data_IF_165538534526
#
_entry.id   IF_165538534526
#
_cell.length_a   1.000
_cell.length_b   1.000
_cell.length_c   1.000
_cell.angle_alpha   90.00
_cell.angle_beta   90.00
_cell.angle_gamma   90.00
#
_symmetry.space_group_name_H-M   'P 1'
#
loop_
_entity.id
_entity.type
_entity.pdbx_description
1 polymer ?
#
# COMPACT_ATOMS: atom_id res chain seq x y z
N UNK A 1 3.64 10.26 69.96
CA UNK A 1 2.79 9.27 69.68
C UNK A 1 1.60 9.06 68.43
N UNK A 2 1.13 10.61 68.53
CA UNK A 2 0.22 10.82 67.09
C UNK A 2 1.27 10.63 65.71
N UNK A 3 2.52 11.22 65.49
CA UNK A 3 2.94 11.52 64.12
C UNK A 3 3.13 10.22 63.74
N UNK A 4 3.34 9.17 63.95
CA UNK A 4 3.87 7.99 63.00
C UNK A 4 2.24 7.61 62.95
N UNK A 5 1.54 7.44 63.65
CA UNK A 5 0.37 6.60 62.85
C UNK A 5 -0.18 8.00 61.94
N UNK A 6 -0.42 8.77 61.65
CA UNK A 6 -0.51 9.93 60.94
C UNK A 6 0.18 9.91 59.46
N UNK A 7 1.69 9.79 59.47
CA UNK A 7 2.38 9.39 58.31
C UNK A 7 2.10 8.01 58.18
N UNK A 8 1.53 6.90 58.76
CA UNK A 8 1.74 5.66 58.03
C UNK A 8 0.45 5.55 57.44
N UNK A 9 -0.77 6.56 58.48
CA UNK A 9 -2.38 6.45 57.52
C UNK A 9 -2.20 6.94 56.02
N UNK A 10 -1.07 8.09 55.86
CA UNK A 10 -1.16 8.51 55.14
C UNK A 10 0.09 8.13 53.93
N UNK A 11 0.88 6.95 53.97
CA UNK A 11 1.31 6.01 53.25
C UNK A 11 0.81 4.86 52.73
N UNK A 12 -0.03 4.61 53.52
CA UNK A 12 -1.07 3.17 52.91
C UNK A 12 -2.53 4.17 52.02
N UNK A 13 -2.63 4.60 52.15
CA UNK A 13 -3.81 5.94 51.27
C UNK A 13 -2.87 6.23 49.85
N UNK A 14 -1.78 6.45 49.69
CA UNK A 14 -0.87 7.24 48.56
C UNK A 14 -0.56 5.69 48.37
N UNK A 15 -0.52 4.18 49.07
CA UNK A 15 -0.28 3.13 48.27
C UNK A 15 -1.42 2.76 47.41
N UNK A 16 -2.52 2.77 48.34
CA UNK A 16 -3.82 2.48 48.04
C UNK A 16 -3.97 3.14 46.69
N UNK A 17 -3.84 4.15 46.70
CA UNK A 17 -4.18 5.27 45.54
C UNK A 17 -3.04 4.51 43.86
N UNK A 18 -1.85 4.25 44.64
CA UNK A 18 -1.28 3.98 43.40
C UNK A 18 -1.23 2.45 42.75
N UNK A 19 -1.92 1.46 43.64
CA UNK A 19 -2.72 0.48 43.23
C UNK A 19 -4.07 0.45 42.32
N UNK A 20 -4.45 1.52 42.26
CA UNK A 20 -5.72 1.78 41.33
C UNK A 20 -5.07 2.76 39.93
N UNK A 21 -4.10 3.85 40.44
CA UNK A 21 -3.62 4.44 38.90
C UNK A 21 -1.97 4.77 39.24
N UNK A 22 -1.05 3.71 38.99
CA UNK A 22 0.26 4.33 38.91
C UNK A 22 0.24 5.97 38.66
N UNK A 23 -0.04 6.08 37.48
CA UNK A 23 0.18 7.44 37.33
C UNK A 23 -0.07 8.29 37.91
N UNK A 24 -0.73 8.32 39.25
CA UNK A 24 -0.52 9.80 40.09
C UNK A 24 0.74 9.37 40.67
N UNK A 25 2.06 8.72 40.86
CA UNK A 25 3.46 9.02 41.14
C UNK A 25 3.37 10.66 40.97
N UNK A 26 3.71 10.76 39.45
CA UNK A 26 3.92 12.50 39.05
C UNK A 26 3.76 13.07 40.12
N UNK A 27 2.59 12.98 41.16
CA UNK A 27 2.26 13.91 42.09
C UNK A 27 2.45 14.10 43.31
N UNK A 28 3.75 13.09 43.52
CA UNK A 28 4.31 12.36 44.66
C UNK A 28 5.24 12.87 45.40
N UNK A 29 5.82 14.42 46.40
CA UNK A 29 6.65 14.69 46.09
C UNK A 29 7.98 13.83 47.43
N UNK A 30 7.37 13.13 47.98
CA UNK A 30 8.13 11.82 48.53
C UNK A 30 7.67 10.62 48.19
N UNK A 31 8.53 10.37 47.70
CA UNK A 31 8.90 8.67 46.84
C UNK A 31 9.67 7.89 47.66
N UNK A 32 9.12 6.66 47.58
CA UNK A 32 10.67 5.53 48.29
C UNK A 32 10.41 4.33 47.25
N UNK A 33 10.97 3.10 47.59
CA UNK A 33 11.19 2.31 46.23
C UNK A 33 9.77 1.12 46.14
N UNK A 34 8.96 1.38 47.36
CA UNK A 34 8.01 0.44 47.90
C UNK A 34 6.69 1.15 46.87
N UNK A 35 6.45 2.78 46.98
CA UNK A 35 5.46 3.94 46.43
C UNK A 35 5.86 3.37 44.71
N UNK A 36 7.40 3.43 44.59
CA UNK A 36 7.49 3.43 42.68
C UNK A 36 6.94 2.11 42.27
N UNK A 37 7.63 0.91 43.18
CA UNK A 37 7.17 -0.49 42.20
C UNK A 37 5.64 -0.55 42.22
N UNK A 38 4.89 -0.19 43.47
CA UNK A 38 3.54 -0.48 43.56
C UNK A 38 2.95 0.64 42.10
N UNK A 39 3.12 1.79 42.12
CA UNK A 39 2.65 2.82 40.76
C UNK A 39 2.93 1.88 39.47
N UNK A 40 4.00 1.41 39.35
CA UNK A 40 5.14 0.21 37.89
C UNK A 40 4.16 -0.74 37.81
N UNK A 41 3.90 -1.41 38.66
CA UNK A 41 3.20 -2.53 38.67
C UNK A 41 1.90 -2.49 38.06
N UNK A 42 1.18 -1.34 38.65
CA UNK A 42 -0.23 -0.97 37.96
C UNK A 42 -0.08 -0.68 36.91
N UNK A 43 1.14 0.21 36.37
CA UNK A 43 0.94 1.00 34.78
C UNK A 43 2.26 1.28 34.85
N UNK A 44 3.24 0.17 33.74
CA UNK A 44 4.87 0.44 33.37
C UNK A 44 4.88 1.95 32.97
N UNK A 45 4.23 3.11 32.48
CA UNK A 45 5.32 4.33 32.40
C UNK A 45 5.15 4.53 32.99
N UNK A 46 4.39 3.99 34.42
CA UNK A 46 4.82 4.99 35.90
C UNK A 46 6.26 5.17 36.03
N UNK A 47 6.88 4.63 35.47
CA UNK A 47 8.33 4.24 35.61
C UNK A 47 8.66 5.77 34.90
N UNK A 48 8.11 6.58 34.33
CA UNK A 48 8.52 8.21 33.73
C UNK A 48 8.92 8.92 35.46
N UNK A 49 8.41 8.41 36.29
CA UNK A 49 8.34 9.52 37.02
C UNK A 49 9.04 8.66 38.61
N UNK A 50 9.30 7.51 38.63
CA UNK A 50 10.21 6.83 39.78
C UNK A 50 11.41 7.61 39.86
N UNK A 51 11.60 8.46 40.96
CA UNK A 51 12.84 8.60 41.19
C UNK A 51 13.78 8.16 41.69
N UNK A 52 13.27 6.64 42.14
CA UNK A 52 14.07 5.63 42.54
C UNK A 52 13.72 4.26 42.44
N UNK A 53 14.89 3.60 41.28
CA UNK A 53 14.78 2.33 40.30
C UNK A 53 15.54 1.50 41.20
N UNK A 54 14.91 0.23 41.12
CA UNK A 54 15.48 -0.86 41.36
C UNK A 54 14.78 -1.90 40.12
N UNK A 55 15.98 -3.30 40.00
CA UNK A 55 15.87 -4.61 39.52
C UNK A 55 14.47 -4.96 38.97
N UNK A 56 13.53 -5.13 40.05
CA UNK A 56 12.19 -5.85 40.20
C UNK A 56 11.16 -4.55 39.19
N UNK A 57 11.41 -3.62 39.94
CA UNK A 57 10.21 -2.86 38.87
C UNK A 57 10.92 -1.88 37.62
N UNK A 58 11.80 -2.39 37.30
CA UNK A 58 12.29 -2.08 36.04
C UNK A 58 12.15 -3.19 34.89
N UNK A 59 12.36 -4.38 35.49
CA UNK A 59 12.09 -5.57 34.63
C UNK A 59 10.56 -5.96 34.58
N UNK A 60 9.75 -5.57 35.52
CA UNK A 60 8.42 -5.67 35.55
C UNK A 60 8.00 -4.20 34.13
N UNK A 61 8.28 -2.99 34.34
CA UNK A 61 8.03 -2.22 33.56
C UNK A 61 8.63 -2.62 31.76
N UNK A 62 9.16 -2.80 31.43
CA UNK A 62 9.83 -3.51 30.30
C UNK A 62 9.50 -4.28 29.83
N UNK A 63 9.04 -5.18 30.61
CA UNK A 63 8.61 -6.76 30.48
C UNK A 63 7.17 -6.51 29.45
N UNK A 64 6.45 -5.62 30.49
CA UNK A 64 4.88 -5.67 30.12
C UNK A 64 4.92 -4.37 28.97
N UNK A 65 5.61 -3.49 29.06
CA UNK A 65 5.64 -2.44 28.23
C UNK A 65 7.44 -1.86 27.61
N UNK A 66 7.49 -2.61 26.27
CA UNK A 66 9.13 -2.35 26.29
C UNK A 66 9.62 -1.02 25.75
N UNK A 67 8.83 0.05 25.22
CA UNK A 67 9.29 1.10 25.41
C UNK A 67 9.33 2.25 26.60
N UNK A 68 9.01 1.68 27.38
CA UNK A 68 9.55 1.86 28.92
C UNK A 68 10.97 2.16 29.44
N UNK A 69 11.76 1.04 28.09
CA UNK A 69 13.22 1.27 28.65
C UNK A 69 13.86 2.46 28.36
N UNK A 70 13.33 3.83 27.82
CA UNK A 70 13.59 5.01 27.58
C UNK A 70 13.98 5.74 28.96
N UNK A 71 13.09 5.49 29.72
CA UNK A 71 12.95 5.56 31.36
C UNK A 71 14.16 4.75 32.77
N UNK A 72 14.40 3.99 31.92
CA UNK A 72 15.25 3.11 32.74
C UNK A 72 16.55 3.50 32.78
N UNK A 73 17.06 4.04 34.17
CA UNK A 73 18.32 5.06 34.52
C UNK A 73 19.62 3.94 33.56
N UNK A 74 19.87 2.92 34.65
CA UNK A 74 20.80 2.37 34.24
C UNK A 74 20.51 0.76 33.50
N UNK A 75 20.66 0.50 31.79
CA UNK A 75 20.22 0.05 31.26
C UNK A 75 20.84 -1.56 30.81
N UNK A 76 20.67 -2.58 31.60
CA UNK A 76 21.34 -3.62 31.71
C UNK A 76 20.62 -4.48 30.40
N UNK A 77 22.25 -5.37 29.98
CA UNK A 77 21.66 -5.99 28.88
C UNK A 77 20.26 -7.08 28.99
N UNK A 78 19.72 -7.31 30.58
CA UNK A 78 19.02 -8.08 30.51
C UNK A 78 17.59 -7.03 30.45
N UNK A 79 17.32 -5.89 30.79
CA UNK A 79 16.05 -4.67 30.35
C UNK A 79 15.74 -4.75 28.97
N UNK A 80 17.61 -4.42 28.71
CA UNK A 80 17.45 -4.20 27.22
C UNK A 80 16.75 -5.53 25.99
N UNK A 81 17.79 -6.89 26.31
CA UNK A 81 16.22 -7.61 25.76
C UNK A 81 15.27 -8.14 26.03
N UNK A 82 14.89 -7.85 27.33
CA UNK A 82 13.26 -8.03 28.02
C UNK A 82 12.53 -6.97 27.11
N UNK A 83 13.24 -5.85 27.09
CA UNK A 83 12.29 -4.95 26.17
C UNK A 83 11.92 -5.13 24.70
N UNK A 84 13.08 -5.72 24.21
CA UNK A 84 13.37 -5.93 22.54
C UNK A 84 12.43 -7.25 22.43
N UNK A 85 12.57 -8.16 23.38
CA UNK A 85 11.88 -9.30 23.00
C UNK A 85 9.91 -9.05 23.16
N UNK A 86 9.72 -8.05 23.55
CA UNK A 86 8.28 -7.63 23.77
C UNK A 86 8.45 -6.74 23.19
N UNK A 87 9.11 -5.68 22.29
CA UNK A 87 8.78 -4.46 21.59
C UNK A 87 9.95 -4.10 20.40
N UNK A 88 10.69 -4.72 19.30
CA UNK A 88 12.15 -4.44 19.18
C UNK A 88 12.28 -2.96 18.51
N UNK A 89 10.75 -2.28 18.24
CA UNK A 89 10.93 -0.99 18.33
C UNK A 89 11.76 0.15 19.33
N UNK A 90 11.85 -1.04 20.80
CA UNK A 90 12.32 0.18 22.11
C UNK A 90 13.92 -0.29 21.63
N UNK A 91 15.12 -0.73 20.62
CA UNK A 91 15.88 -0.28 20.23
C UNK A 91 16.68 0.86 19.95
N UNK A 92 16.08 1.81 19.43
CA UNK A 92 15.81 3.31 19.31
C UNK A 92 16.53 4.17 20.81
N UNK A 93 16.35 3.35 21.81
CA UNK A 93 16.80 3.25 23.35
C UNK A 93 17.83 3.18 23.83
N UNK A 94 18.56 2.11 23.44
CA UNK A 94 19.74 1.55 23.31
C UNK A 94 21.06 2.21 22.61
N UNK A 95 21.54 2.69 22.88
CA UNK A 95 22.91 3.61 22.95
C UNK A 95 24.10 2.08 22.56
N UNK A 96 24.32 1.89 21.34
CA UNK A 96 25.55 0.71 20.65
C UNK A 96 25.02 -0.61 21.07
N UNK A 97 23.74 -0.89 20.68
CA UNK A 97 23.18 -2.15 20.94
C UNK A 97 24.07 -3.43 20.23
N UNK A 98 24.16 -4.66 21.16
CA UNK A 98 24.82 -5.83 20.85
C UNK A 98 24.56 -6.40 19.52
N UNK A 99 24.73 -6.99 19.09
CA UNK A 99 24.56 -8.40 17.72
C UNK A 99 23.32 -8.86 18.29
N UNK A 100 23.61 -9.61 19.26
CA UNK A 100 22.42 -10.15 20.12
C UNK A 100 20.90 -9.41 20.38
N UNK A 101 21.01 -8.27 20.76
CA UNK A 101 19.31 -7.08 21.07
C UNK A 101 19.16 -6.31 19.32
N UNK A 102 20.25 -6.22 18.54
CA UNK A 102 19.97 -6.06 17.28
C UNK A 102 19.09 -7.66 16.88
N UNK A 103 19.46 -8.62 16.25
CA UNK A 103 18.74 -9.72 16.32
C UNK A 103 17.75 -9.93 16.92
N UNK A 104 17.25 -9.33 18.01
CA UNK A 104 15.92 -9.60 18.89
C UNK A 104 15.35 -8.84 18.00
N UNK A 105 15.67 -7.42 18.36
CA UNK A 105 14.98 -6.42 17.46
C UNK A 105 14.24 -7.00 16.20
N UNK A 106 14.67 -7.17 15.01
CA UNK A 106 14.41 -7.38 13.79
C UNK A 106 13.91 -8.78 13.59
N UNK A 107 13.68 -9.79 14.42
CA UNK A 107 12.92 -10.79 14.75
C UNK A 107 11.81 -10.53 15.22
N UNK A 108 11.49 -9.54 16.24
CA UNK A 108 10.70 -8.78 17.03
C UNK A 108 9.78 -8.17 15.80
N UNK A 109 10.37 -7.61 15.22
CA UNK A 109 10.02 -6.36 14.31
C UNK A 109 11.41 -5.70 13.22
N UNK A 110 11.15 -6.23 12.29
CA UNK A 110 11.82 -6.55 11.01
C UNK A 110 12.31 -4.85 10.40
N UNK A 111 11.20 -3.47 11.14
CA UNK A 111 11.08 -2.50 11.22
C UNK A 111 12.59 -1.69 12.22
N UNK A 112 12.62 -2.51 13.25
CA UNK A 112 13.78 -2.03 14.04
C UNK A 112 14.94 -1.62 13.69
N UNK A 113 15.56 -2.46 11.99
CA UNK A 113 16.73 -1.83 11.16
C UNK A 113 17.13 -0.88 11.11
N UNK A 114 15.67 -0.21 10.92
CA UNK A 114 15.68 1.84 10.77
C UNK A 114 16.55 2.11 12.25
N UNK A 115 16.97 1.66 12.97
CA UNK A 115 17.33 2.41 14.45
C UNK A 115 18.88 1.44 14.32
N UNK A 116 18.81 0.53 13.79
CA UNK A 116 20.06 0.24 14.02
C UNK A 116 21.35 0.68 13.09
N UNK A 117 22.28 1.32 13.19
CA UNK A 117 23.67 1.59 12.31
C UNK A 117 24.26 0.95 12.05
N UNK A 118 25.26 -0.10 12.98
CA UNK A 118 25.96 -1.02 12.48
C UNK A 118 24.96 -2.34 11.58
N UNK A 119 24.78 -2.27 10.52
CA UNK A 119 24.19 -3.54 9.95
C UNK A 119 25.30 -4.42 8.99
N UNK A 120 24.61 -5.62 9.77
CA UNK A 120 25.60 -6.99 9.20
C UNK A 120 24.42 -7.55 8.17
N UNK A 121 24.78 -8.89 7.43
CA UNK A 121 24.30 -9.26 6.37
C UNK A 121 23.43 -10.00 6.88
N UNK A 122 23.29 -10.70 8.21
CA UNK A 122 22.34 -11.54 8.81
C UNK A 122 21.34 -10.78 9.34
N UNK A 123 21.58 -9.23 10.23
CA UNK A 123 20.61 -8.87 10.81
C UNK A 123 19.70 -8.50 9.53
N UNK A 124 20.00 -7.83 8.55
CA UNK A 124 19.13 -7.34 7.52
C UNK A 124 18.77 -8.62 6.40
N UNK A 125 19.06 -10.05 6.53
CA UNK A 125 18.34 -10.85 6.40
C UNK A 125 17.04 -11.51 7.11
N UNK A 126 17.28 -10.92 8.36
CA UNK A 126 16.48 -11.79 9.08
C UNK A 126 15.44 -10.45 9.63
N UNK A 127 15.99 -9.25 9.17
CA UNK A 127 15.16 -8.52 9.39
C UNK A 127 13.92 -8.51 8.05
N UNK A 128 14.09 -8.29 6.55
CA UNK A 128 13.65 -8.55 5.45
C UNK A 128 13.25 -10.31 5.46
N UNK A 129 13.38 -11.04 6.18
CA UNK A 129 13.08 -12.31 6.25
C UNK A 129 11.46 -11.94 6.89
N UNK A 130 11.67 -11.25 8.32
CA UNK A 130 10.46 -11.55 8.98
C UNK A 130 9.14 -10.05 8.29
N UNK A 131 9.79 -9.16 7.51
CA UNK A 131 8.84 -8.04 6.90
C UNK A 131 9.81 -7.40 5.88
N UNK A 132 9.27 -8.23 4.83
CA UNK A 132 9.58 -7.73 3.12
C UNK A 132 9.98 -6.44 2.95
N UNK A 133 9.14 -5.60 3.92
CA UNK A 133 9.32 -4.12 3.21
C UNK A 133 10.54 -3.38 4.25
N UNK A 134 11.10 -3.65 5.22
CA UNK A 134 12.24 -3.52 6.08
C UNK A 134 13.21 -3.48 5.38
N UNK A 135 13.50 -3.62 3.75
CA UNK A 135 14.40 -3.62 3.18
C UNK A 135 14.77 -2.63 3.00
N UNK A 136 13.45 -0.99 2.88
CA UNK A 136 13.68 -0.06 2.92
C UNK A 136 15.00 0.57 3.42
N UNK A 137 14.91 -0.15 4.48
CA UNK A 137 16.16 0.60 5.61
C UNK A 137 17.59 -0.80 5.55
N UNK A 138 17.53 -1.33 4.71
CA UNK A 138 18.75 -1.95 4.81
C UNK A 138 19.67 -1.01 4.10
N UNK A 139 21.06 -1.00 4.19
CA UNK A 139 21.97 0.45 3.89
C UNK A 139 22.95 -0.25 2.64
N UNK A 140 23.19 -1.91 2.60
CA UNK A 140 23.82 -2.30 1.39
C UNK A 140 22.53 -3.22 0.83
N UNK A 141 21.93 -3.15 -0.36
CA UNK A 141 20.98 -4.27 -0.90
C UNK A 141 22.20 -4.97 -1.80
N UNK A 142 22.52 -6.00 -1.14
CA UNK A 142 22.86 -6.95 -1.93
C UNK A 142 21.99 -7.30 -3.05
N UNK A 143 22.32 -7.95 -4.17
CA UNK A 143 20.97 -9.04 -5.10
C UNK A 143 20.58 -10.24 -4.10
N UNK A 144 21.07 -10.59 -3.21
CA UNK A 144 20.82 -12.11 -2.49
C UNK A 144 19.61 -11.64 -1.42
N UNK A 145 19.66 -10.29 -0.67
CA UNK A 145 18.67 -9.02 -0.16
C UNK A 145 17.24 -9.11 -0.87
N UNK A 146 17.63 -8.49 -1.47
CA UNK A 146 16.76 -7.86 -2.84
C UNK A 146 15.91 -9.09 -3.72
N UNK A 147 16.51 -10.19 -4.39
CA UNK A 147 15.74 -11.14 -4.49
C UNK A 147 14.92 -12.29 -3.34
N UNK A 148 15.03 -12.27 -2.70
CA UNK A 148 14.42 -12.22 -0.87
C UNK A 148 13.37 -11.43 -0.74
N UNK A 149 13.37 -10.18 -0.84
CA UNK A 149 12.42 -9.32 -0.65
C UNK A 149 11.31 -9.22 -1.70
N UNK A 150 11.71 -9.52 -2.93
CA UNK A 150 10.97 -9.21 -4.20
C UNK A 150 10.06 -10.37 -4.42
N UNK A 151 10.80 -11.83 -3.94
CA UNK A 151 9.98 -13.01 -4.28
C UNK A 151 8.88 -12.97 -3.03
N UNK A 152 9.46 -12.57 -2.18
CA UNK A 152 8.13 -12.88 -0.32
C UNK A 152 7.19 -11.36 -1.09
N UNK A 153 7.00 -10.21 -1.49
CA UNK A 153 6.27 -8.97 -1.84
C UNK A 153 6.94 -8.23 -2.96
N UNK A 154 6.85 -8.48 -4.15
CA UNK A 154 7.19 -7.84 -5.71
C UNK A 154 6.75 -5.96 -5.03
N UNK A 155 6.15 -5.56 -4.43
CA UNK A 155 5.93 -4.09 -4.02
C UNK A 155 7.19 -3.61 -3.83
N UNK A 156 8.35 -4.72 -2.85
CA UNK A 156 9.09 -3.99 -2.21
C UNK A 156 10.64 -3.34 -3.52
N UNK A 157 10.19 -3.96 -4.39
CA UNK A 157 11.17 -3.54 -6.11
C UNK A 157 11.23 -2.04 -5.98
N UNK A 158 10.27 -1.22 -5.35
CA UNK A 158 9.69 0.60 -5.24
C UNK A 158 11.28 0.80 -4.25
N UNK A 159 11.66 -0.02 -3.61
CA UNK A 159 13.10 0.07 -2.21
C UNK A 159 14.45 -0.30 -2.96
N UNK A 160 14.37 -1.15 -3.87
CA UNK A 160 15.39 -1.72 -4.36
C UNK A 160 16.11 -0.30 -5.64
N UNK A 161 17.82 0.12 -5.32
CA UNK A 161 18.23 0.82 -6.45
C UNK A 161 18.66 0.16 -7.44
N UNK A 162 18.65 0.39 -8.88
CA UNK A 162 19.03 -0.24 -9.81
C UNK A 162 18.53 -1.74 -9.70
N UNK A 163 17.83 -2.46 -10.15
CA UNK A 163 17.53 -3.58 -9.93
C UNK A 163 17.38 -3.82 -11.28
N UNK A 164 18.21 -5.31 -11.19
CA UNK A 164 18.55 -6.70 -12.38
C UNK A 164 17.70 -6.85 -13.21
N UNK A 165 17.56 -7.65 -14.05
CA UNK A 165 16.37 -7.93 -15.38
C UNK A 165 15.95 -9.50 -14.48
N UNK A 166 16.77 -10.10 -13.45
CA UNK A 166 16.36 -11.09 -12.61
C UNK A 166 15.03 -10.62 -11.06
N UNK A 167 15.98 -9.60 -10.72
CA UNK A 167 14.84 -9.18 -10.04
C UNK A 167 13.79 -8.57 -10.59
N UNK A 168 13.65 -8.00 -11.49
CA UNK A 168 12.50 -7.24 -12.13
C UNK A 168 11.81 -8.56 -12.47
N UNK A 169 11.95 -9.36 -12.79
CA UNK A 169 10.91 -10.50 -13.46
C UNK A 169 10.95 -11.40 -11.78
N UNK A 170 11.24 -11.49 -10.62
CA UNK A 170 11.16 -12.19 -9.48
C UNK A 170 9.79 -11.17 -8.94
N UNK A 171 10.38 -9.72 -8.95
CA UNK A 171 9.37 -9.03 -8.13
C UNK A 171 7.80 -9.41 -9.14
N UNK A 172 7.82 -9.27 -10.86
CA UNK A 172 6.69 -9.48 -10.97
C UNK A 172 6.04 -10.70 -11.24
N UNK A 173 6.88 -11.65 -11.18
CA UNK A 173 6.08 -13.35 -11.06
C UNK A 173 5.89 -13.28 -9.24
N UNK A 174 6.19 -12.22 -8.92
CA UNK A 174 5.63 -12.46 -7.10
C UNK A 174 4.38 -11.65 -7.26
N UNK A 175 4.26 -10.17 -7.65
CA UNK A 175 2.97 -9.27 -7.66
C UNK A 175 2.85 -8.29 -9.07
N UNK A 176 2.40 -9.20 -10.21
CA UNK A 176 2.23 -8.02 -11.09
C UNK A 176 2.31 -6.52 -11.38
N UNK A 177 1.62 -6.18 -10.24
CA UNK A 177 1.72 -4.33 -10.20
C UNK A 177 3.16 -4.10 -9.84
N UNK A 178 4.13 -4.79 -9.31
CA UNK A 178 5.27 -4.34 -9.28
C UNK A 178 6.42 -3.90 -10.62
N UNK A 179 5.25 -4.03 -12.07
CA UNK A 179 5.55 -3.46 -13.06
C UNK A 179 5.58 -1.90 -13.05
N UNK A 180 4.50 -1.08 -12.24
CA UNK A 180 4.69 0.78 -12.24
C UNK A 180 6.14 0.58 -11.78
N UNK A 181 6.89 0.31 -11.15
CA UNK A 181 8.10 0.10 -10.41
C UNK A 181 9.59 0.40 -11.39
N UNK A 182 9.09 0.05 -12.57
CA UNK A 182 10.24 -0.56 -13.63
C UNK A 182 9.87 0.37 -14.78
N UNK A 183 11.02 1.33 -15.04
CA UNK A 183 10.56 2.47 -15.70
C UNK A 183 11.13 1.78 -17.21
N UNK A 184 12.15 0.90 -17.68
CA UNK A 184 12.24 0.54 -18.89
C UNK A 184 11.43 -0.78 -19.03
N UNK A 185 10.26 -1.08 -19.18
CA UNK A 185 9.42 -2.49 -19.20
C UNK A 185 9.57 -2.67 -20.62
N UNK A 186 10.41 -4.50 -20.99
CA UNK A 186 10.74 -4.91 -21.60
C UNK A 186 9.57 -5.64 -22.28
N UNK A 187 9.03 -6.00 -22.96
CA UNK A 187 7.82 -6.54 -24.00
C UNK A 187 7.81 -8.10 -23.16
N UNK A 188 8.99 -8.95 -22.67
CA UNK A 188 8.77 -9.74 -21.99
C UNK A 188 8.40 -9.72 -20.82
N UNK A 189 8.88 -8.78 -20.07
CA UNK A 189 8.11 -9.22 -18.68
C UNK A 189 6.42 -8.27 -18.43
N UNK A 190 6.05 -7.62 -19.82
CA UNK A 190 4.94 -7.24 -19.22
C UNK A 190 4.13 -7.90 -19.94
N UNK A 191 4.68 -9.15 -20.92
CA UNK A 191 3.76 -10.14 -21.17
C UNK A 191 3.23 -11.15 -20.16
N UNK A 192 4.31 -11.19 -18.90
CA UNK A 192 4.50 -12.15 -17.62
C UNK A 192 3.63 -11.73 -17.02
N UNK A 193 3.70 -9.96 -16.85
CA UNK A 193 2.43 -9.11 -15.53
C UNK A 193 0.69 -9.40 -16.48
N UNK A 194 0.52 -9.08 -17.54
CA UNK A 194 -0.53 -9.01 -18.23
C UNK A 194 -1.38 -10.54 -18.32
N UNK A 195 -0.78 -11.53 -18.27
CA UNK A 195 -0.77 -12.73 -18.39
C UNK A 195 -1.29 -13.65 -17.13
N UNK A 196 -0.78 -12.90 -15.89
CA UNK A 196 -0.84 -13.19 -14.41
C UNK A 196 -2.14 -12.32 -13.83
N UNK A 197 -2.31 -10.88 -14.16
CA UNK A 197 -3.18 -10.31 -13.32
C UNK A 197 -3.38 -9.14 -15.05
N UNK A 198 -4.39 -8.65 -16.05
CA UNK A 198 -4.74 -8.05 -17.19
C UNK A 198 -5.02 -6.83 -16.53
N UNK A 199 -5.44 -6.35 -15.00
CA UNK A 199 -5.78 -5.24 -15.22
C UNK A 199 -4.49 -4.23 -14.42
N UNK A 200 -3.37 -4.71 -14.41
CA UNK A 200 -1.70 -4.42 -14.76
C UNK A 200 -1.70 -3.26 -15.97
N UNK A 201 -2.38 -3.81 -17.41
CA UNK A 201 -2.12 -2.94 -18.22
C UNK A 201 -2.31 -0.98 -17.97
N UNK A 202 -2.83 -0.50 -16.59
CA UNK A 202 -3.11 0.65 -16.51
C UNK A 202 -1.55 0.99 -16.27
N UNK A 203 -0.97 0.46 -15.86
CA UNK A 203 0.32 0.79 -15.48
C UNK A 203 1.46 0.33 -16.86
N UNK A 204 0.90 -0.23 -17.83
CA UNK A 204 1.94 -0.63 -18.92
C UNK A 204 1.62 1.00 -19.88
N UNK A 205 2.98 1.44 -20.28
CA UNK A 205 2.88 2.87 -21.22
C UNK A 205 2.21 2.74 -22.71
N UNK A 206 1.66 3.81 -22.78
CA UNK A 206 0.70 3.55 -24.23
C UNK A 206 1.77 3.46 -25.42
N UNK A 207 3.00 3.46 -25.39
CA UNK A 207 3.77 3.45 -26.76
C UNK A 207 3.74 1.94 -27.02
N UNK A 208 3.50 0.63 -26.06
CA UNK A 208 3.13 -0.40 -26.32
C UNK A 208 1.51 -0.82 -26.64
N UNK A 209 2.04 -0.44 -27.76
CA UNK A 209 0.36 -0.21 -28.66
C UNK A 209 0.07 -1.78 -28.96
N UNK A 210 0.55 -2.68 -29.53
CA UNK A 210 0.14 -4.09 -29.86
C UNK A 210 -0.48 -4.61 -28.48
N UNK A 211 0.41 -4.49 -27.31
CA UNK A 211 -0.15 -4.95 -26.25
C UNK A 211 -1.64 -4.17 -25.46
N UNK A 212 -1.66 -3.45 -25.87
CA UNK A 212 -3.01 -2.57 -25.57
C UNK A 212 -4.22 -2.80 -26.35
N UNK A 213 -3.99 -3.00 -27.95
CA UNK A 213 -5.04 -3.48 -28.42
C UNK A 213 -5.36 -5.16 -27.86
N UNK A 214 -4.33 -5.61 -27.91
CA UNK A 214 -4.59 -7.31 -27.43
C UNK A 214 -5.51 -6.98 -26.12
N UNK A 215 -4.63 -6.43 -24.93
CA UNK A 215 -5.49 -6.25 -23.80
C UNK A 215 -7.19 -6.08 -24.05
N UNK A 216 -7.43 -4.64 -25.30
CA UNK A 216 -8.57 -4.11 -25.21
C UNK A 216 -9.66 -5.40 -25.99
N UNK A 217 -8.68 -5.57 -26.83
CA UNK A 217 -9.39 -6.61 -27.54
C UNK A 217 -9.67 -7.90 -27.15
N UNK A 218 -9.23 -8.56 -25.97
CA UNK A 218 -9.92 -9.47 -24.80
C UNK A 218 -10.63 -8.85 -23.50
N UNK A 219 -10.51 -7.77 -23.71
CA UNK A 219 -11.60 -6.73 -22.64
C UNK A 219 -12.08 -5.57 -22.89
N UNK A 220 -12.76 -5.16 -24.08
CA UNK A 220 -13.22 -3.69 -24.33
C UNK A 220 -13.32 -2.35 -23.46
N UNK A 221 -13.40 -3.11 -22.25
CA UNK A 221 -13.31 -1.86 -20.82
C UNK A 221 -12.21 -1.52 -20.35
N UNK A 222 -10.83 -2.00 -20.69
CA UNK A 222 -9.70 -1.21 -20.75
C UNK A 222 -8.99 -0.14 -21.63
N UNK A 223 -10.43 -0.12 -22.88
CA UNK A 223 -9.93 1.01 -23.83
C UNK A 223 -10.18 2.60 -22.87
N UNK A 224 -11.17 2.67 -21.94
CA UNK A 224 -11.11 3.73 -20.82
C UNK A 224 -10.42 4.13 -19.93
N UNK A 225 -9.03 3.04 -20.42
CA UNK A 225 -8.04 3.06 -19.32
C UNK A 225 -6.75 3.85 -19.92
N UNK A 226 -6.69 3.99 -21.39
CA UNK A 226 -6.15 5.20 -22.31
C UNK A 226 -6.76 6.80 -21.95
N UNK A 227 -5.63 7.20 -21.65
CA UNK A 227 -5.56 8.51 -21.27
C UNK A 227 -5.84 9.95 -22.56
N UNK A 228 -4.49 9.96 -22.98
CA UNK A 228 -3.69 10.42 -24.15
C UNK A 228 -3.89 10.55 -25.32
N UNK A 229 -4.58 8.89 -25.90
CA UNK A 229 -3.54 8.94 -26.98
C UNK A 229 -4.69 8.21 -27.77
N UNK A 230 -5.15 9.40 -28.77
CA UNK A 230 -6.47 9.42 -29.71
C UNK A 230 -6.10 8.06 -30.63
N UNK A 231 -4.83 8.40 -31.17
CA UNK A 231 -4.17 7.46 -32.81
C UNK A 231 -4.70 5.48 -31.81
N UNK A 232 -4.29 5.43 -30.51
CA UNK A 232 -4.53 3.85 -29.86
C UNK A 232 -6.01 3.67 -29.93
N UNK A 233 -6.87 5.13 -29.31
CA UNK A 233 -8.43 4.57 -29.11
C UNK A 233 -8.89 4.52 -30.20
N UNK A 234 -8.51 5.64 -31.53
CA UNK A 234 -8.90 4.98 -32.92
C UNK A 234 -8.82 3.91 -33.72
N UNK A 235 -7.10 3.41 -33.58
CA UNK A 235 -6.69 1.78 -33.75
C UNK A 235 -7.63 0.85 -32.99
N UNK A 236 -8.21 0.96 -31.78
CA UNK A 236 -9.10 -0.16 -30.91
C UNK A 236 -10.26 0.15 -31.37
N UNK A 237 -10.81 1.46 -31.93
CA UNK A 237 -12.49 1.41 -32.98
C UNK A 237 -12.38 0.70 -34.07
N UNK A 238 -10.89 0.70 -34.97
CA UNK A 238 -10.82 -0.39 -36.10
C UNK A 238 -10.92 -1.35 -35.66
N UNK A 239 -10.77 -2.03 -34.75
CA UNK A 239 -10.63 -3.34 -34.36
C UNK A 239 -12.11 -3.98 -33.96
N UNK A 240 -12.78 -3.10 -33.33
CA UNK A 240 -14.19 -3.02 -33.06
C UNK A 240 -14.61 -1.97 -32.59
N UNK A 241 -15.55 -1.73 -33.30
CA UNK A 241 -16.34 -0.11 -32.95
C UNK A 241 -17.32 0.07 -31.91
N UNK A 242 -17.56 -1.31 -31.45
CA UNK A 242 -18.46 -1.03 -30.36
C UNK A 242 -17.64 -0.77 -29.19
N UNK A 243 -16.62 -1.23 -28.97
CA UNK A 243 -15.83 -0.29 -28.04
C UNK A 243 -15.85 0.51 -27.17
N UNK A 244 -15.97 1.82 -28.38
CA UNK A 244 -16.71 3.43 -27.76
C UNK A 244 -17.35 3.07 -26.34
N UNK A 245 -18.64 2.01 -26.18
CA UNK A 245 -19.80 2.54 -25.20
C UNK A 245 -18.33 2.45 -23.80
N UNK A 246 -17.31 2.20 -24.02
CA UNK A 246 -16.55 1.98 -22.81
C UNK A 246 -16.02 3.37 -22.66
N UNK A 247 -15.31 4.11 -23.47
CA UNK A 247 -15.07 5.68 -23.64
C UNK A 247 -15.75 6.50 -22.26
N UNK A 248 -15.33 7.09 -21.66
CA UNK A 248 -15.99 7.94 -20.66
C UNK A 248 -16.53 9.64 -21.14
N UNK A 249 -15.84 9.49 -22.38
CA UNK A 249 -16.18 10.63 -23.17
C UNK A 249 -16.34 9.87 -24.78
N UNK A 250 -17.63 10.43 -25.37
CA UNK A 250 -17.59 10.09 -26.79
C UNK A 250 -17.73 11.00 -27.63
N UNK A 251 -16.36 11.85 -27.93
CA UNK A 251 -16.34 13.01 -29.06
C UNK A 251 -16.85 12.55 -30.35
N UNK A 252 -17.91 13.26 -31.14
CA UNK A 252 -18.80 12.85 -32.29
C UNK A 252 -17.57 12.72 -33.37
N UNK A 253 -16.36 12.69 -33.62
CA UNK A 253 -15.91 12.34 -34.85
C UNK A 253 -14.89 10.82 -34.42
N UNK A 254 -14.81 10.64 -32.89
CA UNK A 254 -15.19 9.33 -32.93
C UNK A 254 -16.17 8.01 -33.32
N UNK A 255 -17.51 8.79 -32.77
CA UNK A 255 -18.76 8.37 -32.80
C UNK A 255 -18.97 7.78 -34.42
N UNK A 256 -18.44 8.97 -35.18
CA UNK A 256 -18.84 8.80 -36.47
C UNK A 256 -17.59 7.61 -37.14
N UNK A 257 -16.37 7.93 -36.73
CA UNK A 257 -15.85 6.85 -37.27
C UNK A 257 -16.31 4.98 -36.33
N UNK A 258 -16.62 4.95 -35.52
CA UNK A 258 -17.30 4.04 -34.94
C UNK A 258 -18.40 3.38 -35.78
N UNK A 259 -19.51 4.28 -36.48
CA UNK A 259 -20.69 4.36 -37.57
C UNK A 259 -20.27 3.85 -38.34
N UNK A 260 -18.83 4.85 -38.98
CA UNK A 260 -18.61 4.44 -40.53
C UNK A 260 -18.33 2.87 -40.87
N UNK A 261 -17.38 2.12 -39.91
CA UNK A 261 -17.22 1.43 -40.00
C UNK A 261 -18.09 -0.44 -39.93
N UNK A 262 -19.05 0.19 -38.29
CA UNK A 262 -20.18 -0.87 -38.51
C UNK A 262 -21.39 0.38 -37.43
N UNK A 263 -22.62 0.50 -38.98
CA UNK A 263 -23.70 1.27 -38.38
C UNK A 263 -24.08 0.98 -37.44
N UNK A 264 -24.30 -0.45 -36.76
CA UNK A 264 -24.51 -1.30 -35.45
C UNK A 264 -24.17 -0.32 -34.14
N UNK A 265 -22.65 0.21 -34.27
CA UNK A 265 -22.30 0.79 -33.32
C UNK A 265 -23.10 1.92 -32.45
N UNK A 266 -23.95 2.61 -33.46
CA UNK A 266 -24.75 3.47 -32.95
C UNK A 266 -25.57 3.27 -31.64
N UNK A 267 -25.68 2.21 -31.42
CA UNK A 267 -26.44 1.54 -30.19
C UNK A 267 -25.66 1.20 -28.94
N UNK A 268 -24.16 1.77 -29.14
CA UNK A 268 -22.99 1.88 -27.92
C UNK A 268 -22.90 3.34 -27.65
N UNK A 269 -23.18 4.78 -28.50
CA UNK A 269 -23.33 5.88 -28.62
C UNK A 269 -24.64 5.98 -27.43
N UNK A 270 -24.03 6.53 -26.08
CA UNK A 270 -24.44 7.10 -25.24
C UNK A 270 -25.78 8.19 -25.58
N UNK A 271 -25.22 9.48 -26.37
CA UNK A 271 -25.64 10.58 -26.97
C UNK A 271 -25.44 10.59 -28.78
N UNK A 272 -26.95 10.02 -28.84
CA UNK A 272 -27.20 9.70 -30.28
C UNK A 272 -27.96 11.24 -30.85
N UNK A 273 -26.92 12.34 -31.30
CA UNK A 273 -27.05 13.40 -31.82
C UNK A 273 -27.84 13.51 -32.98
N UNK A 274 -28.69 14.07 -33.23
CA UNK A 274 -29.84 14.18 -34.81
C UNK A 274 -28.81 14.08 -35.73
N UNK A 275 -27.52 15.03 -36.10
CA UNK A 275 -26.49 14.79 -37.38
C UNK A 275 -25.71 13.08 -37.32
N UNK A 276 -25.62 12.71 -35.77
CA UNK A 276 -25.33 11.20 -35.64
C UNK A 276 -25.88 10.53 -36.26
N UNK A 277 -26.99 10.45 -35.93
CA UNK A 277 -28.50 9.58 -36.28
C UNK A 277 -28.69 9.80 -38.40
N UNK A 278 -28.38 10.28 -38.50
CA UNK A 278 -28.94 10.81 -39.67
C UNK A 278 -27.49 10.10 -40.49
N UNK A 279 -26.41 10.63 -40.05
CA UNK A 279 -25.11 9.64 -40.36
C UNK A 279 -25.34 8.47 -40.70
N UNK A 280 -25.44 7.90 -39.66
CA UNK A 280 -25.83 6.18 -39.30
C UNK A 280 -26.79 5.73 -40.37
N UNK A 281 -27.82 6.26 -40.95
CA UNK A 281 -28.94 5.88 -41.73
C UNK A 281 -28.25 6.10 -43.38
N UNK A 282 -27.35 6.89 -43.34
CA UNK A 282 -26.63 7.18 -44.67
C UNK A 282 -25.58 6.05 -44.95
N UNK A 283 -25.43 5.50 -43.90
CA UNK A 283 -24.21 4.11 -43.84
C UNK A 283 -25.15 2.90 -44.25
N UNK A 284 -26.55 2.56 -43.56
CA UNK A 284 -27.27 1.65 -43.67
C UNK A 284 -28.67 2.29 -43.27
N UNK A 285 -29.76 2.07 -43.89
CA UNK A 285 -31.57 2.16 -43.45
C UNK A 285 -31.61 1.12 -42.42
N UNK A 286 -30.64 -0.50 -41.85
CA UNK A 286 -30.99 -0.89 -41.07
C UNK A 286 -30.36 -0.03 -39.83
N UNK A 287 -29.27 0.79 -39.75
CA UNK A 287 -29.42 1.82 -38.45
C UNK A 287 -30.63 1.74 -37.64
N UNK A 288 -31.54 2.19 -38.34
CA UNK A 288 -32.85 3.18 -37.46
C UNK A 288 -32.97 1.80 -36.39
N UNK A 289 -32.57 0.72 -36.65
CA UNK A 289 -33.26 -0.20 -35.51
C UNK A 289 -32.10 -0.37 -34.30
N UNK A 290 -30.98 0.29 -34.26
CA UNK A 290 -30.28 0.70 -33.54
C UNK A 290 -30.27 1.85 -32.58
N UNK A 291 -30.75 3.03 -33.49
CA UNK A 291 -31.01 4.26 -32.68
C UNK A 291 -32.29 4.17 -31.76
N UNK A 292 -31.95 4.54 -30.02
CA UNK A 292 -32.99 4.67 -29.21
C UNK A 292 -33.83 5.56 -29.51
N UNK A 293 -35.29 4.52 -29.26
CA UNK A 293 -36.62 5.55 -29.45
C UNK A 293 -36.60 7.26 -29.02
N UNK A 294 -35.78 7.20 -27.83
CA UNK A 294 -35.84 8.91 -27.33
C UNK A 294 -35.33 9.92 -28.41
N UNK A 295 -34.19 9.09 -29.11
CA UNK A 295 -33.18 10.07 -30.25
C UNK A 295 -33.83 9.76 -31.98
N UNK A 296 -34.77 9.06 -32.01
CA UNK A 296 -35.73 9.24 -33.34
C UNK A 296 -36.23 10.32 -33.51
N UNK A 297 -36.08 11.76 -33.84
CA UNK A 297 -36.57 12.98 -33.98
C UNK A 297 -37.52 12.86 -35.16
N UNK A 298 -38.74 13.43 -35.61
CA UNK A 298 -39.15 13.88 -36.86
C UNK A 298 -38.41 13.89 -38.16
N UNK A 299 -37.34 14.32 -37.73
CA UNK A 299 -36.53 14.30 -39.24
C UNK A 299 -35.83 13.39 -39.16
N UNK A 300 -35.23 12.59 -38.37
CA UNK A 300 -34.64 10.89 -38.47
C UNK A 300 -35.50 10.02 -39.14
N UNK A 301 -36.91 10.70 -38.83
CA UNK A 301 -38.18 9.15 -38.86
C UNK A 301 -38.29 9.66 -40.37
N UNK A 302 -38.06 11.23 -40.96
CA UNK A 302 -39.37 11.52 -42.34
C UNK A 302 -38.08 11.25 -42.99
N UNK A 303 -36.32 11.40 -43.13
CA UNK A 303 -35.65 10.81 -43.48
C UNK A 303 -35.26 9.51 -43.98
N UNK A 304 -35.55 8.30 -42.86
CA UNK A 304 -35.88 7.38 -43.31
C UNK A 304 -36.82 6.82 -43.68
N UNK A 305 -37.99 7.35 -43.95
CA UNK A 305 -39.23 6.92 -45.08
C UNK A 305 -38.86 7.47 -46.70
N UNK A 306 -38.44 8.97 -46.58
CA UNK A 306 -38.09 9.14 -48.00
C UNK A 306 -37.21 8.27 -48.14
N UNK A 307 -36.15 7.71 -48.00
CA UNK A 307 -35.19 6.89 -48.78
C UNK A 307 -35.32 5.68 -48.83
N UNK A 308 -36.74 4.88 -47.83
CA UNK A 308 -36.72 3.39 -47.76
C UNK A 308 -38.30 3.10 -47.50
N UNK A 309 -39.03 4.06 -47.25
CA UNK A 309 -40.50 4.08 -47.20
C UNK A 309 -41.57 3.37 -48.20
N UNK A 310 -40.83 2.36 -49.12
CA UNK A 310 -41.62 1.50 -50.12
C UNK A 310 -42.06 0.48 -49.78
#
# INVERSE_FOLDING_TARGET
MNNDIYIRSSYQECAYQLQHNGLLLKYLSHQDIQLNTIAVKNNPRALKYAQLQNEEMCLNAVSNCGDTLKYVNNKTNQFCLKALSNEGLAIRYIDNPTEEMCLTAVRQNGFALKFIQEQNPLICKVAVFNTPFAIKYVKHKTQEISLFAVQADGNTLQYIPQPNDEIYEEAVKSKPEAIRFIHNQSDYILRIALKKKPYVIQYVKECHEDLWLEAIRKKSSFIKLIKNNEKLIMKAIYQNPHVINHLDEQPEHLCRLAVSLDYQAIAAVRDQTESLCLYALSKSWHAINFIKQKYKSENVINTYLELYGR
#
